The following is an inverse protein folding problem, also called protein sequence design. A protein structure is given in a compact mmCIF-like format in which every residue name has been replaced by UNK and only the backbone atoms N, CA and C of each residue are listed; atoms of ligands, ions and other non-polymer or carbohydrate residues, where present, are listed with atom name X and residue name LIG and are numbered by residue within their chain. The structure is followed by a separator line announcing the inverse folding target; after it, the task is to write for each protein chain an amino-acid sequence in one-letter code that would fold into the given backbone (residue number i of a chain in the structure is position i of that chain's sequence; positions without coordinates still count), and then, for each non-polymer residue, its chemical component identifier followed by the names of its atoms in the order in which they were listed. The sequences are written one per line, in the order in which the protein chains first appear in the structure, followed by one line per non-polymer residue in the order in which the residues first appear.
data_IF_380164403045
#
_entry.id   IF_380164403045
#
_cell.length_a   1.000
_cell.length_b   1.000
_cell.length_c   1.000
_cell.angle_alpha   90.00
_cell.angle_beta   90.00
_cell.angle_gamma   90.00
#
_symmetry.space_group_name_H-M   'P 1'
#
loop_
_entity.id
_entity.type
_entity.pdbx_description
1 polymer ?
#
# COMPACT_ATOMS: atom_id res chain seq x y z
N UNK A 1 -26.61 -20.99 -42.98
CA UNK A 1 -25.66 -21.41 -42.10
C UNK A 1 -25.09 -22.52 -42.78
N UNK A 2 -23.70 -22.59 -43.24
CA UNK A 2 -22.71 -23.70 -43.93
C UNK A 2 -22.54 -24.73 -43.22
N UNK A 3 -23.07 -25.72 -43.79
CA UNK A 3 -23.33 -27.22 -43.22
C UNK A 3 -21.72 -27.49 -42.46
N UNK A 4 -20.90 -26.95 -43.35
CA UNK A 4 -19.09 -27.29 -43.15
C UNK A 4 -18.59 -26.61 -41.46
N UNK A 5 -19.64 -25.15 -41.31
CA UNK A 5 -19.03 -24.54 -40.10
C UNK A 5 -20.05 -25.20 -38.58
N UNK A 6 -20.92 -25.94 -39.24
CA UNK A 6 -21.43 -26.89 -38.07
C UNK A 6 -20.42 -27.77 -37.56
N UNK A 7 -19.93 -28.15 -38.59
CA UNK A 7 -18.93 -29.44 -38.58
C UNK A 7 -18.16 -29.25 -37.85
N UNK A 8 -17.03 -28.06 -38.11
CA UNK A 8 -15.87 -27.57 -37.35
C UNK A 8 -16.36 -27.23 -35.79
N UNK A 9 -17.32 -26.37 -35.76
CA UNK A 9 -17.65 -26.11 -33.88
C UNK A 9 -17.72 -27.51 -33.51
N UNK A 10 -18.56 -28.49 -34.00
CA UNK A 10 -19.12 -29.41 -33.07
C UNK A 10 -17.60 -30.23 -33.26
N UNK A 11 -16.64 -30.45 -34.15
CA UNK A 11 -15.38 -31.48 -33.86
C UNK A 11 -14.75 -30.92 -32.72
N UNK A 12 -14.51 -28.99 -32.71
CA UNK A 12 -13.83 -28.41 -31.72
C UNK A 12 -14.46 -28.56 -30.52
N UNK A 13 -16.02 -29.22 -30.58
CA UNK A 13 -16.62 -29.00 -28.78
C UNK A 13 -16.35 -30.41 -28.36
N UNK A 14 -16.10 -31.66 -29.05
CA UNK A 14 -15.97 -33.18 -29.19
C UNK A 14 -14.17 -33.09 -28.47
N UNK A 15 -13.28 -32.29 -28.88
CA UNK A 15 -12.21 -32.34 -28.72
C UNK A 15 -12.07 -31.72 -27.25
N UNK A 16 -12.36 -30.28 -26.90
CA UNK A 16 -12.81 -29.62 -25.56
C UNK A 16 -13.25 -30.39 -24.46
N UNK A 17 -14.53 -31.37 -24.90
CA UNK A 17 -14.83 -32.66 -24.00
C UNK A 17 -13.97 -33.56 -23.60
N UNK A 18 -13.56 -34.25 -24.48
CA UNK A 18 -11.90 -34.75 -24.17
C UNK A 18 -10.71 -34.30 -23.36
N UNK A 19 -10.04 -33.38 -24.06
CA UNK A 19 -9.07 -32.71 -23.56
C UNK A 19 -9.50 -31.70 -22.10
N UNK A 20 -10.53 -31.12 -21.23
CA UNK A 20 -10.88 -30.78 -20.63
C UNK A 20 -10.04 -29.72 -19.90
N UNK A 21 -9.51 -28.75 -20.79
CA UNK A 21 -8.63 -27.30 -21.03
C UNK A 21 -8.66 -27.16 -19.49
N UNK A 22 -8.05 -26.56 -18.94
CA UNK A 22 -8.24 -25.67 -17.97
C UNK A 22 -8.56 -23.81 -18.37
N UNK A 23 -9.85 -24.00 -18.45
CA UNK A 23 -10.14 -22.83 -18.93
C UNK A 23 -10.74 -21.56 -17.57
N UNK A 24 -9.77 -21.91 -15.84
CA UNK A 24 -9.94 -21.00 -15.04
C UNK A 24 -9.61 -19.82 -14.97
N UNK A 25 -8.59 -19.75 -15.82
CA UNK A 25 -7.93 -18.44 -16.26
C UNK A 25 -8.86 -17.38 -17.28
N UNK A 26 -9.60 -18.15 -17.90
CA UNK A 26 -10.38 -17.38 -19.16
C UNK A 26 -11.57 -16.54 -18.33
N UNK A 27 -11.05 -15.11 -17.85
CA UNK A 27 -12.07 -14.19 -17.84
C UNK A 27 -11.57 -13.74 -15.70
N UNK A 28 -10.79 -13.94 -15.65
CA UNK A 28 -10.08 -13.06 -14.08
C UNK A 28 -9.24 -12.08 -14.55
N UNK A 29 -9.75 -11.54 -15.59
CA UNK A 29 -9.54 -9.77 -15.59
C UNK A 29 -10.26 -9.08 -14.74
N UNK A 30 -10.18 -9.40 -13.32
CA UNK A 30 -10.72 -8.30 -12.56
C UNK A 30 -9.79 -6.90 -12.53
N UNK A 31 -10.48 -6.05 -13.42
CA UNK A 31 -9.90 -4.43 -13.09
C UNK A 31 -9.79 -4.61 -11.47
N UNK A 32 -8.08 -4.53 -11.64
CA UNK A 32 -7.87 -3.80 -10.22
C UNK A 32 -8.01 -2.46 -10.76
N UNK A 33 -9.20 -1.85 -10.31
CA UNK A 33 -9.42 -0.13 -10.41
C UNK A 33 -7.92 -0.20 -9.33
N UNK A 34 -7.06 0.34 -10.38
CA UNK A 34 -5.88 1.47 -9.58
C UNK A 34 -6.62 2.26 -9.45
N UNK A 35 -7.16 2.44 -8.07
CA UNK A 35 -7.17 3.92 -7.00
C UNK A 35 -6.19 4.79 -7.59
N UNK A 36 -5.98 5.75 -8.81
CA UNK A 36 -4.53 5.99 -8.85
C UNK A 36 -4.73 7.48 -7.25
N UNK A 37 -4.29 6.81 -6.39
CA UNK A 37 -4.16 7.54 -5.68
C UNK A 37 -2.71 8.82 -6.11
N UNK A 38 -2.89 9.80 -6.02
CA UNK A 38 -2.34 10.98 -6.51
C UNK A 38 -0.81 10.89 -5.25
N UNK A 39 0.19 10.32 -5.12
CA UNK A 39 0.93 10.43 -4.00
C UNK A 39 2.53 11.56 -3.91
N UNK A 40 1.55 12.83 -3.63
CA UNK A 40 2.56 13.74 -3.84
C UNK A 40 3.69 13.77 -2.86
N UNK A 41 5.21 14.48 -3.69
CA UNK A 41 6.15 14.13 -2.72
C UNK A 41 5.76 15.45 -1.75
N UNK A 42 6.65 15.57 0.15
CA UNK A 42 6.32 16.00 0.81
C UNK A 42 7.14 17.39 0.67
N UNK A 43 5.83 18.39 1.39
CA UNK A 43 6.59 20.16 1.04
C UNK A 43 7.87 20.69 2.07
N UNK A 44 7.94 19.57 2.98
CA UNK A 44 8.86 20.02 4.23
C UNK A 44 10.15 18.97 3.89
N UNK A 45 11.37 19.90 3.70
CA UNK A 45 12.53 19.37 3.22
C UNK A 45 12.80 18.15 4.12
N UNK A 46 13.04 18.18 5.34
CA UNK A 46 13.30 17.96 6.70
C UNK A 46 12.38 16.07 6.46
N UNK A 47 11.52 16.18 6.26
CA UNK A 47 10.60 15.33 5.94
C UNK A 47 11.07 14.25 4.64
N UNK A 48 11.21 15.35 3.64
CA UNK A 48 11.37 14.69 2.73
C UNK A 48 13.17 13.95 2.40
N UNK A 49 14.06 14.51 2.90
CA UNK A 49 15.40 14.31 3.64
C UNK A 49 15.10 12.59 4.42
N UNK A 50 13.69 12.58 5.07
CA UNK A 50 13.94 11.40 6.16
C UNK A 50 13.27 10.37 5.40
N UNK A 51 12.43 10.75 4.00
CA UNK A 51 12.34 9.35 3.30
C UNK A 51 13.12 8.75 2.49
N UNK A 52 14.21 9.01 2.57
CA UNK A 52 15.06 8.60 1.42
C UNK A 52 15.58 7.81 1.82
N UNK A 53 15.85 6.81 3.10
CA UNK A 53 16.25 5.50 3.68
C UNK A 53 15.09 4.67 3.39
N UNK A 54 13.83 5.05 3.34
CA UNK A 54 12.65 3.94 2.94
C UNK A 54 12.60 3.71 1.51
N UNK A 55 12.91 4.83 0.86
CA UNK A 55 13.07 4.50 -0.86
C UNK A 55 14.38 3.76 -0.93
N UNK A 56 15.38 3.66 -0.45
CA UNK A 56 16.43 2.96 -0.49
C UNK A 56 16.14 1.68 -0.57
N UNK A 57 15.91 1.03 1.06
CA UNK A 57 15.74 -0.07 1.72
C UNK A 57 14.72 -0.80 1.32
N UNK A 58 13.44 -0.26 0.43
CA UNK A 58 12.27 -0.75 -0.85
C UNK A 58 12.98 -1.05 -2.12
N UNK A 59 14.00 -0.12 -2.82
CA UNK A 59 14.65 -0.58 -3.94
C UNK A 59 15.94 -1.01 -4.05
N UNK A 60 16.67 -1.57 -2.76
CA UNK A 60 17.44 -2.37 -2.27
C UNK A 60 17.26 -3.81 -2.28
N UNK A 61 15.96 -3.88 -1.47
CA UNK A 61 15.27 -5.23 -1.16
C UNK A 61 14.65 -6.32 -2.39
N UNK A 62 13.76 -7.14 -1.98
CA UNK A 62 13.45 -7.92 -2.80
C UNK A 62 12.73 -7.44 -3.62
N UNK A 63 12.66 -8.40 -4.87
CA UNK A 63 12.00 -8.01 -6.28
C UNK A 63 10.39 -8.00 -5.98
N UNK A 64 9.59 -7.82 -5.10
CA UNK A 64 8.46 -8.27 -4.39
C UNK A 64 8.08 -6.44 -4.60
N UNK A 65 9.31 -5.41 -4.00
CA UNK A 65 8.94 -4.64 -4.20
C UNK A 65 7.86 -3.37 -4.33
N UNK A 66 7.59 -4.32 -5.67
CA UNK A 66 6.51 -3.06 -6.48
C UNK A 66 4.90 -3.74 -5.51
N UNK A 67 5.20 -5.03 -5.27
CA UNK A 67 3.45 -5.27 -4.81
C UNK A 67 3.58 -4.58 -3.01
N UNK A 68 4.26 -4.85 -3.20
CA UNK A 68 4.66 -4.50 -1.20
C UNK A 68 4.72 -2.73 -1.12
N UNK A 69 5.61 -2.26 -1.66
CA UNK A 69 5.71 -1.11 -1.68
C UNK A 69 3.93 -0.26 -1.70
N UNK A 70 3.75 -0.65 -2.74
CA UNK A 70 2.25 -0.17 -3.55
C UNK A 70 1.09 -0.39 -2.04
N UNK A 71 1.34 -1.58 -1.42
CA UNK A 71 0.81 -2.30 -0.17
C UNK A 71 0.71 -1.16 0.91
N UNK A 72 1.88 -1.03 1.57
CA UNK A 72 2.33 -0.52 2.18
C UNK A 72 1.98 1.26 1.97
N UNK A 73 2.13 2.02 0.91
CA UNK A 73 2.10 3.27 0.46
C UNK A 73 0.37 3.32 0.72
N UNK A 74 -0.19 2.88 0.04
CA UNK A 74 -1.84 2.39 0.75
C UNK A 74 -2.04 2.55 2.16
N UNK A 75 -2.01 1.81 2.69
CA UNK A 75 -1.83 1.60 4.18
C UNK A 75 -1.81 2.94 4.52
N UNK A 76 -0.30 3.45 4.48
CA UNK A 76 0.07 4.62 4.97
C UNK A 76 -0.81 6.10 4.30
N UNK A 77 -1.26 5.93 3.56
CA UNK A 77 -3.01 6.52 3.51
C UNK A 77 -4.02 6.66 3.73
N UNK A 78 -4.22 5.58 4.01
CA UNK A 78 -5.82 5.02 4.69
C UNK A 78 -5.24 5.65 6.28
N UNK A 79 -4.50 5.49 6.78
CA UNK A 79 -3.86 5.81 8.18
C UNK A 79 -4.30 7.46 8.45
N UNK A 80 -3.30 7.90 7.35
CA UNK A 80 -3.47 9.71 6.83
C UNK A 80 -4.97 9.65 6.56
N UNK A 81 -5.48 9.21 6.05
CA UNK A 81 -7.03 9.78 6.20
C UNK A 81 -8.10 9.15 7.36
N UNK A 82 -7.81 8.40 7.86
CA UNK A 82 -8.20 7.79 9.07
C UNK A 82 -7.72 9.13 9.99
N UNK A 83 -6.52 9.78 10.14
CA UNK A 83 -6.33 10.68 11.43
C UNK A 83 -7.21 12.24 10.60
N UNK A 84 -7.23 12.43 9.54
CA UNK A 84 -8.16 13.66 8.88
C UNK A 84 -9.38 13.61 9.19
N UNK A 85 -10.10 12.62 9.05
CA UNK A 85 -11.49 12.33 9.08
C UNK A 85 -11.54 12.42 10.82
N UNK A 86 -11.20 11.98 11.74
CA UNK A 86 -10.81 11.64 13.02
C UNK A 86 -11.60 13.10 13.76
N UNK A 87 -10.74 14.23 13.12
CA UNK A 87 -10.67 15.45 13.55
C UNK A 87 -12.41 15.98 14.12
N UNK A 88 -13.49 15.49 13.44
CA UNK A 88 -14.86 15.41 14.17
C UNK A 88 -15.27 14.78 15.23
N UNK A 89 -15.06 13.45 15.46
CA UNK A 89 -15.70 12.55 16.55
C UNK A 89 -14.61 12.46 17.27
N UNK A 90 -13.16 12.46 17.41
CA UNK A 90 -12.43 12.86 17.84
C UNK A 90 -12.04 11.09 18.65
N UNK A 91 -11.72 10.13 18.10
CA UNK A 91 -11.81 9.09 18.93
C UNK A 91 -10.16 8.33 18.80
N UNK A 92 -9.41 9.23 17.88
CA UNK A 92 -7.98 9.06 18.24
C UNK A 92 -7.53 10.28 18.83
N UNK A 93 -6.99 10.21 19.67
CA UNK A 93 -6.40 11.12 20.74
C UNK A 93 -5.03 11.34 21.26
N UNK A 94 -4.20 10.28 20.83
CA UNK A 94 -2.77 10.39 21.08
C UNK A 94 -1.90 9.86 19.94
N UNK A 95 -0.75 10.32 19.94
CA UNK A 95 0.15 9.53 18.80
C UNK A 95 0.38 8.04 19.27
N UNK A 96 0.37 7.58 20.73
CA UNK A 96 0.24 6.14 20.92
C UNK A 96 -0.93 5.19 19.92
N UNK A 97 -2.05 6.15 20.05
CA UNK A 97 -3.12 5.61 19.71
C UNK A 97 -3.21 5.58 18.06
N UNK A 98 -2.48 6.45 17.37
CA UNK A 98 -2.03 5.79 16.04
C UNK A 98 -1.20 4.84 15.69
N UNK A 99 0.03 4.95 16.70
CA UNK A 99 1.06 3.74 16.26
C UNK A 99 0.31 2.20 16.70
N UNK A 100 -0.41 2.58 17.80
CA UNK A 100 -1.87 0.93 18.11
C UNK A 100 -2.77 0.84 16.44
N UNK A 101 -2.74 1.86 15.73
CA UNK A 101 -3.72 1.55 14.66
C UNK A 101 -2.99 1.29 13.69
N UNK A 102 -1.91 1.57 13.67
CA UNK A 102 -0.68 1.04 12.99
C UNK A 102 -0.51 -0.39 12.97
N UNK A 103 -0.42 -0.58 14.36
CA UNK A 103 0.34 -1.96 14.75
C UNK A 103 -0.87 -3.29 14.17
N UNK A 104 -2.10 -2.78 14.77
CA UNK A 104 -3.25 -3.54 13.98
C UNK A 104 -3.70 -3.64 12.40
N UNK A 105 -3.23 -3.01 11.97
CA UNK A 105 -3.61 -2.81 10.22
C UNK A 105 -2.57 -3.46 9.48
N UNK A 106 -1.51 -3.23 10.34
CA UNK A 106 -0.24 -3.96 9.10
C UNK A 106 -0.64 -5.59 9.02
N UNK A 107 -0.77 -6.23 9.88
CA UNK A 107 -0.79 -7.69 10.00
C UNK A 107 -2.41 -7.72 9.04
N UNK A 108 -3.07 -6.94 8.68
CA UNK A 108 -4.30 -7.27 7.88
C UNK A 108 -4.28 -7.20 6.37
N UNK A 109 -2.94 -6.61 6.18
CA UNK A 109 -2.50 -6.64 5.12
C UNK A 109 -1.87 -7.88 4.28
N UNK A 110 -1.76 -8.62 5.30
CA UNK A 110 -0.71 -10.53 5.10
C UNK A 110 -0.19 -10.39 3.98
N UNK A 111 0.87 -9.62 4.34
CA UNK A 111 2.26 -9.67 3.38
C UNK A 111 3.14 -10.48 4.17
N UNK A 112 3.84 -10.93 3.17
CA UNK A 112 5.00 -11.64 3.61
C UNK A 112 6.76 -10.76 3.16
N UNK A 113 6.54 -10.04 4.46
CA UNK A 113 8.23 -8.61 4.29
C UNK A 113 8.62 -9.27 4.99
N UNK A 114 8.77 -10.03 6.21
CA UNK A 114 9.98 -10.55 7.04
C UNK A 114 11.43 -10.84 6.33
N UNK A 115 12.15 -10.26 6.99
CA UNK A 115 13.59 -9.96 6.19
C UNK A 115 13.79 -9.69 4.57
N UNK A 116 12.86 -9.32 4.32
CA UNK A 116 13.20 -8.99 2.59
C UNK A 116 13.68 -7.55 2.54
N UNK A 117 13.45 -6.67 3.58
CA UNK A 117 13.74 -4.91 3.68
C UNK A 117 14.87 -5.01 4.39
N UNK A 118 16.02 -4.87 5.19
CA UNK A 118 16.90 -4.56 5.56
C UNK A 118 16.55 -3.06 5.74
N UNK A 119 16.10 -2.99 7.53
CA UNK A 119 16.18 -1.71 8.56
C UNK A 119 14.69 -0.40 7.63
N UNK A 120 13.80 -1.45 6.89
CA UNK A 120 12.43 -0.81 6.36
C UNK A 120 11.53 -0.33 7.88
N UNK A 121 11.77 -0.95 8.76
CA UNK A 121 11.05 -0.78 9.98
C UNK A 121 11.68 0.23 10.37
N UNK A 122 13.05 0.25 10.63
CA UNK A 122 13.46 1.08 11.55
C UNK A 122 13.58 2.88 10.96
N UNK A 123 13.39 2.87 9.30
CA UNK A 123 14.04 3.74 8.55
C UNK A 123 12.50 4.66 8.52
N UNK A 124 11.44 3.54 8.18
CA UNK A 124 9.61 4.00 8.25
C UNK A 124 9.24 4.87 9.59
N UNK A 125 9.82 4.31 11.04
CA UNK A 125 9.63 5.25 11.65
C UNK A 125 10.19 6.38 12.17
N UNK A 126 11.51 6.31 11.48
CA UNK A 126 12.49 7.44 11.27
C UNK A 126 11.63 8.97 10.46
N UNK A 127 11.01 8.28 9.51
CA UNK A 127 10.06 9.31 9.20
C UNK A 127 8.90 9.64 10.23
N UNK A 128 8.09 9.19 10.80
CA UNK A 128 7.17 9.55 11.84
C UNK A 128 7.68 10.09 12.68
N UNK A 129 8.78 9.72 13.25
CA UNK A 129 9.79 10.81 14.55
C UNK A 129 10.18 12.03 14.08
N UNK A 130 10.32 11.79 12.62
CA UNK A 130 10.89 13.46 12.44
C UNK A 130 9.62 14.20 11.93
N UNK A 131 8.52 13.93 11.80
CA UNK A 131 7.53 15.12 11.13
C UNK A 131 6.48 15.23 12.64
N UNK A 132 6.16 14.06 13.81
CA UNK A 132 5.27 14.17 14.68
C UNK A 132 5.97 14.34 16.22
N UNK A 133 7.02 13.23 16.25
CA UNK A 133 8.12 13.15 17.22
C UNK A 133 8.00 11.78 18.00
N UNK A 134 8.56 11.42 18.99
CA UNK A 134 8.40 10.12 19.59
C UNK A 134 8.05 10.29 20.66
N UNK A 135 7.81 10.98 21.33
CA UNK A 135 7.31 11.23 22.57
C UNK A 135 5.71 11.28 22.42
N UNK A 136 4.79 10.20 23.22
CA UNK A 136 3.41 10.35 23.41
C UNK A 136 2.75 11.72 23.99
N UNK A 137 2.37 12.42 22.98
CA UNK A 137 1.30 13.68 23.16
C UNK A 137 0.21 13.47 22.54
N UNK A 138 -0.95 14.32 23.40
CA UNK A 138 -2.25 14.55 22.82
C UNK A 138 -2.12 14.97 20.99
N UNK A 139 -3.10 14.55 20.31
CA UNK A 139 -3.11 14.47 18.92
C UNK A 139 -4.19 16.38 19.06
N UNK A 140 -3.74 17.40 19.33
CA UNK A 140 -4.46 18.56 18.49
C UNK A 140 -4.45 18.70 17.49
N UNK A 141 -4.92 20.11 17.07
CA UNK A 141 -5.16 20.42 15.56
C UNK A 141 -3.55 20.21 14.45
N UNK A 142 -2.27 20.95 15.40
CA UNK A 142 -1.45 20.63 14.85
C UNK A 142 -0.38 19.78 14.65
N UNK A 143 -0.48 18.84 15.80
CA UNK A 143 -0.02 17.53 15.63
C UNK A 143 -0.79 16.46 15.21
N UNK A 144 -2.03 16.79 14.46
CA UNK A 144 -3.12 15.82 13.59
C UNK A 144 -2.25 16.40 12.44
N UNK A 145 -2.74 17.58 11.96
CA UNK A 145 -1.80 18.03 10.41
C UNK A 145 -0.53 17.28 10.38
N UNK A 146 0.47 17.67 11.68
CA UNK A 146 1.85 16.87 11.04
C UNK A 146 1.82 15.29 11.14
N UNK A 147 0.76 14.91 11.49
CA UNK A 147 0.50 13.14 11.63
C UNK A 147 0.33 13.12 10.04
N UNK A 148 -0.96 13.22 9.89
CA UNK A 148 -0.95 13.59 8.59
C UNK A 148 -0.38 13.32 7.58
N UNK A 149 0.19 14.73 7.65
CA UNK A 149 1.58 14.82 6.51
C UNK A 149 2.54 13.97 7.03
N UNK A 150 2.89 13.04 7.85
CA UNK A 150 3.67 12.10 7.83
C UNK A 150 3.54 11.18 6.99
N UNK A 151 2.27 10.65 7.44
CA UNK A 151 1.70 9.10 7.02
C UNK A 151 1.82 9.47 5.36
N UNK A 152 1.51 10.91 5.04
CA UNK A 152 1.30 11.19 3.31
C UNK A 152 2.68 10.79 3.07
N UNK A 153 3.74 11.23 3.37
CA UNK A 153 4.95 11.65 3.09
C UNK A 153 5.61 9.37 3.60
N UNK A 154 5.09 9.02 4.66
CA UNK A 154 5.66 7.60 4.48
C UNK A 154 5.25 6.98 2.93
N UNK A 155 4.25 7.39 2.63
CA UNK A 155 3.14 6.72 1.98
C UNK A 155 3.98 7.33 0.46
N UNK A 156 4.31 8.71 0.06
CA UNK A 156 5.13 8.73 -1.33
C UNK A 156 6.74 7.83 -1.06
N UNK A 157 7.06 7.98 0.11
CA UNK A 157 8.58 6.96 0.00
C UNK A 157 8.04 5.35 0.01
N UNK A 158 6.97 5.13 0.03
CA UNK A 158 6.87 3.43 -0.18
C UNK A 158 6.52 3.09 -1.51
N UNK A 159 5.74 4.19 -2.20
CA UNK A 159 5.10 4.72 -4.09
C UNK A 159 6.31 5.17 -4.64
N UNK A 160 7.23 5.88 -3.82
CA UNK A 160 9.13 5.96 -5.08
C UNK A 160 9.68 4.62 -4.89
N UNK A 161 9.59 3.90 -3.78
CA UNK A 161 10.52 2.70 -3.44
C UNK A 161 9.85 1.70 -4.01
N UNK A 162 8.69 1.94 -4.20
CA UNK A 162 8.23 0.22 -5.61
C UNK A 162 7.95 0.84 -6.92
N UNK A 163 8.67 1.75 -7.37
CA UNK A 163 9.36 2.05 -9.00
C UNK A 163 10.45 1.46 -9.21
#
# INVERSE_FOLDING_TARGET
MNNKILLIVASLLIIVGLVKPDFSNLGKGGSSVDQIVVVSPPSDPTLKEACSPVIEALKNGASSRVKDGKRLSNLSLDIARLIELDGEDVVIKTTDEIRYAVSLAGPMLRMDIKGKYPDLAKNSQAVIVAGIGDDNVPLDDATRHKAVESFQALAWAYNEGSK
#
